data_IF_330626331767
#
_entry.id   IF_330626331767
#
_cell.length_a   1.000
_cell.length_b   1.000
_cell.length_c   1.000
_cell.angle_alpha   90.00
_cell.angle_beta   90.00
_cell.angle_gamma   90.00
#
_symmetry.space_group_name_H-M   'P 1'
#
loop_
_entity.id
_entity.type
_entity.pdbx_description
1 polymer ?
#
# COMPACT_ATOMS: atom_id res chain seq x y z
N UNK A 1 -6.52 16.25 12.72
CA UNK A 1 -7.85 14.94 12.43
C UNK A 1 -8.61 15.90 11.33
N UNK A 2 -8.41 15.93 10.18
CA UNK A 2 -9.04 16.67 9.29
C UNK A 2 -10.30 16.29 8.81
N UNK A 3 -10.82 17.01 8.02
CA UNK A 3 -12.11 16.79 7.68
C UNK A 3 -12.72 15.91 6.66
N UNK A 4 -11.58 15.40 5.60
CA UNK A 4 -11.72 14.45 4.56
C UNK A 4 -11.89 12.95 5.03
N UNK A 5 -11.48 12.78 6.30
CA UNK A 5 -11.47 11.02 6.80
C UNK A 5 -12.85 11.19 7.49
N UNK A 6 -13.40 12.48 7.79
CA UNK A 6 -14.81 11.70 8.31
C UNK A 6 -15.76 11.71 7.42
N UNK A 7 -15.70 12.74 6.09
CA UNK A 7 -16.68 12.09 4.92
C UNK A 7 -16.69 11.06 4.57
N UNK A 8 -15.54 10.30 4.27
CA UNK A 8 -15.89 8.85 3.70
C UNK A 8 -16.05 7.72 4.64
N UNK A 9 -15.53 7.97 5.80
CA UNK A 9 -16.14 7.34 7.02
C UNK A 9 -18.35 7.05 6.60
N UNK A 10 -19.30 8.02 6.53
CA UNK A 10 -19.69 8.76 7.05
C UNK A 10 -20.55 7.88 5.70
N UNK A 11 -19.76 7.82 4.37
CA UNK A 11 -20.45 7.46 3.40
C UNK A 11 -20.31 5.77 2.75
N UNK A 12 -19.18 4.94 4.09
CA UNK A 12 -18.94 3.94 3.59
C UNK A 12 -20.37 3.41 4.73
N UNK A 13 -20.52 4.26 6.12
CA UNK A 13 -21.58 3.43 7.22
C UNK A 13 -22.68 3.34 6.02
N UNK A 14 -23.16 4.12 5.28
CA UNK A 14 -24.43 4.38 4.35
C UNK A 14 -24.42 3.03 3.00
N UNK A 15 -23.42 2.39 2.66
CA UNK A 15 -23.08 1.78 1.80
C UNK A 15 -23.28 0.05 2.28
N UNK A 16 -22.24 -0.23 3.59
CA UNK A 16 -21.66 -1.33 4.03
C UNK A 16 -22.79 -1.70 5.37
N UNK A 17 -23.73 -0.60 6.28
CA UNK A 17 -24.14 -0.44 7.33
C UNK A 17 -23.22 -0.45 8.87
N UNK A 18 -21.82 -1.22 8.11
CA UNK A 18 -20.87 -0.97 9.13
C UNK A 18 -19.16 -0.41 9.20
N UNK A 19 -19.33 0.72 8.21
CA UNK A 19 -18.33 1.44 7.65
C UNK A 19 -17.32 1.17 7.73
N UNK A 20 -17.04 -0.65 6.71
CA UNK A 20 -16.06 -1.30 6.54
C UNK A 20 -15.88 -1.19 5.13
N UNK A 21 -14.65 -1.00 4.55
CA UNK A 21 -14.41 -1.21 2.70
C UNK A 21 -14.56 -2.73 2.61
N UNK A 22 -13.68 -3.66 3.62
CA UNK A 22 -13.48 -4.74 3.31
C UNK A 22 -13.88 -5.30 5.01
N UNK A 23 -14.69 -6.38 4.81
CA UNK A 23 -15.34 -7.15 6.16
C UNK A 23 -14.29 -8.98 6.00
N UNK A 24 -14.20 -9.29 7.12
CA UNK A 24 -13.54 -10.60 7.18
C UNK A 24 -15.33 -11.12 7.14
N UNK A 25 -14.80 -12.73 7.10
CA UNK A 25 -15.81 -13.43 7.12
C UNK A 25 -17.05 -13.48 7.73
N UNK A 26 -17.01 -13.22 9.05
CA UNK A 26 -17.53 -12.49 10.18
C UNK A 26 -18.01 -11.49 10.22
N UNK A 27 -18.17 -10.86 9.19
CA UNK A 27 -18.35 -9.29 9.07
C UNK A 27 -17.69 -7.92 9.75
N UNK A 28 -16.47 -8.71 10.45
CA UNK A 28 -15.61 -8.25 11.29
C UNK A 28 -14.40 -7.72 10.63
N UNK A 29 -13.52 -6.55 11.21
CA UNK A 29 -12.44 -5.93 10.52
C UNK A 29 -11.72 -7.09 10.06
N UNK A 30 -10.56 -7.17 9.16
CA UNK A 30 -10.08 -8.00 8.58
C UNK A 30 -8.30 -8.17 9.50
N UNK A 31 -8.32 -9.27 10.00
CA UNK A 31 -7.55 -9.08 11.34
C UNK A 31 -6.03 -9.68 10.37
N UNK A 32 -4.96 -8.77 10.16
CA UNK A 32 -3.98 -9.07 9.33
C UNK A 32 -3.17 -10.82 9.90
N UNK A 33 -2.69 -11.23 10.97
CA UNK A 33 -2.37 -12.67 11.14
C UNK A 33 -3.13 -13.47 10.22
N UNK A 34 -4.90 -13.48 10.66
CA UNK A 34 -5.33 -13.99 9.85
C UNK A 34 -5.42 -13.99 8.05
N UNK A 35 -5.63 -12.85 7.70
CA UNK A 35 -5.27 -12.67 6.11
C UNK A 35 -3.81 -13.09 5.28
N UNK A 36 -3.06 -12.72 5.92
CA UNK A 36 -1.52 -13.50 5.75
C UNK A 36 -1.42 -14.87 5.81
N UNK A 37 -1.85 -15.55 7.11
CA UNK A 37 -1.95 -17.06 6.74
C UNK A 37 -2.56 -17.68 5.50
N UNK A 38 -4.10 -16.99 5.35
CA UNK A 38 -5.11 -18.21 4.64
C UNK A 38 -5.39 -17.04 3.48
N UNK A 39 -5.04 -16.12 3.36
CA UNK A 39 -4.75 -15.29 2.12
C UNK A 39 -3.78 -14.87 1.14
N UNK A 40 -3.02 -14.28 1.47
CA UNK A 40 -1.43 -14.22 1.46
C UNK A 40 -0.65 -15.28 1.06
N UNK A 41 -0.05 -16.09 1.97
CA UNK A 41 0.52 -17.07 1.71
C UNK A 41 0.13 -18.32 0.49
N UNK A 42 -1.15 -17.79 -0.17
CA UNK A 42 -1.47 -18.97 -0.92
C UNK A 42 -1.49 -18.06 -2.22
N UNK A 43 -2.31 -16.83 -2.09
CA UNK A 43 -1.53 -15.92 -3.46
C UNK A 43 0.01 -15.90 -3.74
N UNK A 44 0.52 -16.05 -2.89
CA UNK A 44 2.29 -15.81 -3.20
C UNK A 44 2.65 -17.33 -3.86
N UNK A 45 2.10 -18.64 -3.37
CA UNK A 45 1.80 -19.85 -4.12
C UNK A 45 1.67 -19.66 -5.58
N UNK A 46 0.31 -19.21 -5.46
CA UNK A 46 -0.43 -19.50 -7.17
C UNK A 46 0.34 -18.73 -8.26
N UNK A 47 1.36 -17.64 -7.31
CA UNK A 47 1.78 -16.55 -8.16
C UNK A 47 3.09 -16.92 -8.56
N UNK A 48 3.58 -18.31 -8.03
CA UNK A 48 5.11 -19.00 -7.89
C UNK A 48 6.08 -17.68 -7.56
N UNK A 49 5.95 -16.83 -6.60
CA UNK A 49 6.95 -15.53 -5.65
C UNK A 49 7.43 -16.46 -4.79
N UNK A 50 8.69 -15.85 -4.37
CA UNK A 50 9.23 -16.43 -3.03
C UNK A 50 8.78 -15.77 -2.05
N UNK A 51 8.53 -16.23 -0.59
CA UNK A 51 8.07 -15.53 0.71
C UNK A 51 8.28 -14.22 0.95
N UNK A 52 7.62 -13.59 0.50
CA UNK A 52 7.57 -11.99 0.69
C UNK A 52 6.43 -11.42 1.81
N UNK A 53 6.78 -10.64 2.57
CA UNK A 53 5.68 -9.86 3.31
C UNK A 53 4.56 -9.07 2.51
N UNK A 54 3.47 -8.90 2.83
CA UNK A 54 2.25 -7.82 2.59
C UNK A 54 2.92 -6.49 2.28
N UNK A 55 3.70 -5.88 3.08
CA UNK A 55 4.40 -4.71 3.19
C UNK A 55 5.33 -4.33 2.35
N UNK A 56 6.12 -5.40 1.74
CA UNK A 56 6.41 -5.44 0.53
C UNK A 56 5.95 -5.13 -0.92
N UNK A 57 4.72 -5.32 -0.69
CA UNK A 57 4.26 -4.16 -1.83
C UNK A 57 3.97 -3.44 -1.96
N UNK A 58 4.26 -2.53 -0.73
CA UNK A 58 3.95 -1.31 -0.63
C UNK A 58 5.43 -0.21 -0.86
N UNK A 59 6.27 -1.22 -0.66
CA UNK A 59 7.69 -0.80 -0.73
C UNK A 59 8.00 -0.76 -2.70
N UNK A 60 7.21 -2.01 -3.00
CA UNK A 60 7.46 -2.13 -4.38
C UNK A 60 6.32 -1.17 -5.19
N UNK A 61 5.04 -0.83 -4.97
CA UNK A 61 4.43 0.47 -4.97
C UNK A 61 5.50 1.19 -5.34
N UNK A 62 5.94 2.01 -4.24
CA UNK A 62 6.68 3.27 -4.30
C UNK A 62 8.11 3.43 -5.38
N UNK A 63 8.30 1.89 -5.46
CA UNK A 63 9.56 2.04 -6.40
C UNK A 63 9.53 2.24 -7.69
N UNK A 64 8.38 1.84 -7.70
CA UNK A 64 7.55 2.08 -9.19
C UNK A 64 6.93 3.35 -9.71
N UNK A 65 6.11 3.75 -8.51
CA UNK A 65 6.29 5.38 -8.73
C UNK A 65 7.02 6.43 -8.92
N UNK A 66 8.31 5.82 -8.29
CA UNK A 66 9.67 6.85 -8.34
C UNK A 66 10.03 6.37 -9.66
N UNK A 67 10.31 5.34 -9.67
CA UNK A 67 10.82 5.18 -11.39
C UNK A 67 10.14 5.44 -12.34
N UNK A 68 8.50 5.74 -12.47
CA UNK A 68 7.51 6.50 -13.34
C UNK A 68 7.79 7.78 -12.86
N UNK A 69 8.50 8.40 -12.62
CA UNK A 69 9.50 10.08 -12.16
C UNK A 69 8.16 10.89 -11.16
N UNK A 70 7.14 10.57 -10.50
CA UNK A 70 6.82 10.87 -9.32
C UNK A 70 7.63 12.12 -8.63
N UNK A 71 7.46 12.73 -8.58
CA UNK A 71 8.11 13.82 -8.00
C UNK A 71 7.97 13.72 -6.08
N UNK A 72 8.72 14.32 -5.47
CA UNK A 72 8.78 14.02 -3.89
C UNK A 72 7.68 14.38 -3.15
N UNK A 73 6.96 15.66 -3.64
CA UNK A 73 5.27 15.40 -3.01
C UNK A 73 4.38 14.33 -3.25
N UNK A 74 4.59 14.19 -4.84
CA UNK A 74 3.35 13.15 -4.95
C UNK A 74 3.43 11.62 -4.53
N UNK A 75 5.05 11.04 -4.24
CA UNK A 75 5.38 10.27 -3.35
C UNK A 75 5.09 10.43 -1.90
N UNK A 76 5.42 11.08 -1.22
CA UNK A 76 4.89 11.83 0.04
C UNK A 76 3.29 11.97 0.37
N UNK A 77 2.63 12.02 -0.45
CA UNK A 77 0.98 12.16 -0.61
C UNK A 77 0.40 10.55 -0.89
N UNK A 78 1.53 10.17 -1.91
CA UNK A 78 0.66 8.95 -2.20
C UNK A 78 1.35 7.54 -0.55
N UNK A 79 2.42 8.18 -0.18
CA UNK A 79 2.72 7.23 1.22
C UNK A 79 2.13 7.82 2.59
N UNK A 80 1.59 8.86 2.66
CA UNK A 80 0.37 8.75 3.57
C UNK A 80 1.73 9.33 5.01
N UNK A 81 1.82 10.79 5.14
CA UNK A 81 2.79 11.04 6.40
C UNK A 81 3.80 10.01 6.19
N UNK A 82 4.97 9.74 5.33
CA UNK A 82 6.37 9.45 5.30
C UNK A 82 7.07 11.05 5.48
N UNK A 83 7.68 10.56 5.96
CA UNK A 83 8.96 11.86 5.89
C UNK A 83 9.66 12.02 4.94
N UNK A 84 10.21 13.53 4.26
CA UNK A 84 10.73 13.51 3.35
C UNK A 84 11.99 12.64 3.00
N UNK A 85 12.72 12.30 3.91
CA UNK A 85 13.41 11.32 3.66
C UNK A 85 13.24 9.86 3.42
N UNK A 86 12.13 9.31 3.65
CA UNK A 86 11.65 8.05 3.46
C UNK A 86 11.52 8.39 1.53
N UNK A 87 10.80 9.56 0.97
CA UNK A 87 11.23 9.58 -0.49
C UNK A 87 12.18 9.70 -1.17
N UNK A 88 13.12 10.61 -0.51
CA UNK A 88 13.99 10.75 -0.88
C UNK A 88 14.95 9.24 -1.24
N UNK A 89 15.13 8.06 -0.07
CA UNK A 89 15.36 6.94 -0.54
C UNK A 89 14.88 6.47 -1.94
N UNK A 90 13.40 6.36 -2.06
CA UNK A 90 12.78 5.60 -3.30
C UNK A 90 13.16 6.06 -4.51
N UNK A 91 13.05 7.69 -4.33
CA UNK A 91 13.49 8.21 -5.81
C UNK A 91 15.70 8.06 -5.77
N UNK A 92 16.42 7.78 -5.28
CA UNK A 92 17.57 7.25 -5.37
C UNK A 92 17.46 6.37 -5.80
N UNK A 93 16.53 5.25 -4.87
CA UNK A 93 16.43 3.65 -5.66
C UNK A 93 15.90 3.91 -7.09
N UNK A 94 15.59 4.59 -7.65
CA UNK A 94 15.01 4.44 -8.49
C UNK A 94 16.10 5.14 -9.57
N UNK A 95 16.72 6.65 -9.23
CA UNK A 95 17.87 6.75 -10.47
C UNK A 95 19.10 5.67 -10.74
N UNK A 96 19.43 5.11 -9.52
CA UNK A 96 20.10 3.80 -9.51
C UNK A 96 19.84 3.08 -10.30
N UNK A 97 18.75 2.63 -10.81
CA UNK A 97 18.10 1.38 -11.61
C UNK A 97 18.08 2.46 -12.69
N UNK A 98 17.67 3.40 -13.12
CA UNK A 98 17.57 3.48 -14.58
C UNK A 98 19.21 4.16 -15.31
N UNK A 99 20.30 3.50 -14.45
CA UNK A 99 21.53 4.18 -15.25
C UNK A 99 22.27 2.86 -15.57
N UNK A 100 20.79 1.95 -15.64
CA UNK A 100 21.95 0.05 -16.83
C UNK A 100 20.79 -0.03 -17.73
N UNK A 101 20.28 1.30 -18.67
CA UNK A 101 19.79 0.84 -19.73
C UNK A 101 20.49 2.36 -20.91
N UNK A 102 21.43 2.70 -21.12
CA UNK A 102 21.91 3.60 -21.99
C UNK A 102 23.60 3.01 -22.09
#
# INVERSE_FOLDING_TARGET
MDAGTVRVERQLIQITGKGLVFAGPDDGPIRNTNFNRRVWRKALQDAGVPKIHFHDLRHTGNTLAANAGASIRDLMTRMGHASTRAAIIYQHCASRCCTRLL
#
